data_IF_982090726081
#
_entry.id   IF_982090726081
#
_cell.length_a   1.000
_cell.length_b   1.000
_cell.length_c   1.000
_cell.angle_alpha   90.00
_cell.angle_beta   90.00
_cell.angle_gamma   90.00
#
_symmetry.space_group_name_H-M   'P 1'
#
loop_
_entity.id
_entity.type
_entity.pdbx_description
1 polymer ?
#
# COMPACT_ATOMS: atom_id res chain seq x y z
N UNK A 1 39.38 -39.84 9.80
CA UNK A 1 40.77 -38.71 9.25
C UNK A 1 40.59 -37.57 8.22
N UNK A 2 39.05 -37.31 7.83
CA UNK A 2 39.47 -35.09 8.49
C UNK A 2 41.17 -34.88 7.86
N UNK A 3 41.08 -34.00 6.53
CA UNK A 3 41.06 -32.09 6.38
C UNK A 3 41.02 -32.57 4.91
N UNK A 4 40.13 -31.64 4.26
CA UNK A 4 41.03 -30.77 3.15
C UNK A 4 39.42 -29.82 3.02
N UNK A 5 40.60 -28.25 3.65
CA UNK A 5 40.03 -26.54 3.78
C UNK A 5 39.42 -26.62 1.63
N UNK A 6 38.43 -26.21 1.97
CA UNK A 6 38.29 -25.01 0.48
C UNK A 6 37.23 -23.96 1.09
N UNK A 7 38.53 -22.79 0.80
CA UNK A 7 37.72 -21.15 0.76
C UNK A 7 36.80 -21.12 0.01
N UNK A 8 35.68 -20.69 0.19
CA UNK A 8 34.30 -19.43 -0.68
C UNK A 8 35.03 -18.23 -0.37
N UNK A 9 35.97 -17.75 -1.67
CA UNK A 9 35.84 -16.20 -1.90
C UNK A 9 34.43 -16.08 -2.58
N UNK A 10 34.20 -15.00 -2.32
CA UNK A 10 33.23 -13.69 -3.52
C UNK A 10 32.29 -14.53 -3.81
N UNK A 11 30.86 -14.48 -3.44
CA UNK A 11 30.19 -14.67 -4.37
C UNK A 11 29.44 -13.04 -4.70
N UNK A 12 29.85 -13.04 -6.11
CA UNK A 12 29.86 -11.71 -7.28
C UNK A 12 28.10 -11.78 -7.20
N UNK A 13 27.86 -10.43 -7.49
CA UNK A 13 26.17 -9.62 -7.38
C UNK A 13 26.25 -10.26 -8.95
N UNK A 14 25.25 -10.67 -9.26
CA UNK A 14 24.82 -10.98 -10.48
C UNK A 14 23.19 -11.62 -10.12
N UNK A 15 21.70 -11.25 -10.83
CA UNK A 15 21.77 -10.06 -11.60
C UNK A 15 20.58 -8.69 -11.21
N UNK A 16 20.29 -8.10 -10.70
CA UNK A 16 19.23 -6.69 -11.47
C UNK A 16 19.13 -6.40 -12.19
N UNK A 17 18.60 -6.91 -13.85
CA UNK A 17 18.91 -6.50 -15.10
C UNK A 17 17.53 -7.22 -15.77
N UNK A 18 16.90 -5.93 -16.28
CA UNK A 18 15.79 -5.92 -17.30
C UNK A 18 14.70 -6.90 -17.10
N UNK A 19 13.65 -5.81 -16.30
CA UNK A 19 11.95 -5.97 -16.81
C UNK A 19 11.51 -4.47 -17.71
N UNK A 20 12.52 -3.58 -17.71
CA UNK A 20 12.65 -2.25 -18.42
C UNK A 20 12.25 -2.60 -19.99
N UNK A 21 12.39 -3.26 -20.91
CA UNK A 21 12.84 -2.97 -21.87
C UNK A 21 12.07 -4.18 -22.61
N UNK A 22 10.50 -3.54 -23.32
CA UNK A 22 9.94 -4.15 -24.17
C UNK A 22 9.52 -2.58 -24.87
N UNK A 23 10.24 -2.50 -26.14
CA UNK A 23 10.42 -1.78 -27.31
C UNK A 23 9.03 -1.55 -28.00
N UNK A 24 8.59 0.02 -28.19
CA UNK A 24 7.19 -0.30 -28.58
C UNK A 24 7.53 0.27 -30.30
N UNK A 25 6.83 -0.67 -30.37
CA UNK A 25 6.26 -1.04 -32.34
C UNK A 25 4.53 -0.91 -32.55
N UNK A 26 4.49 0.26 -33.60
CA UNK A 26 2.80 0.79 -33.44
C UNK A 26 2.36 0.31 -34.49
N UNK A 27 1.12 0.35 -33.93
CA UNK A 27 0.03 -0.45 -34.79
C UNK A 27 -0.95 -1.70 -33.86
N UNK A 28 -1.85 -1.14 -33.45
CA UNK A 28 -3.32 -1.17 -33.02
C UNK A 28 -4.25 -0.52 -32.40
N UNK A 29 -5.11 -0.13 -32.77
CA UNK A 29 -6.26 0.50 -32.61
C UNK A 29 -7.14 0.02 -31.63
N UNK A 30 -6.36 -0.07 -30.27
CA UNK A 30 -7.23 -0.08 -29.55
C UNK A 30 -8.48 0.06 -29.20
N UNK A 31 -9.70 -0.21 -29.46
CA UNK A 31 -10.95 0.18 -28.92
C UNK A 31 -11.16 -0.75 -27.53
N UNK A 32 -11.03 0.47 -26.36
CA UNK A 32 -11.11 -0.80 -25.19
C UNK A 32 -12.72 -0.22 -24.56
N UNK A 33 -12.88 -1.61 -24.72
CA UNK A 33 -14.57 -1.83 -24.22
C UNK A 33 -14.28 -2.00 -22.73
N UNK A 34 -15.47 -1.40 -21.71
CA UNK A 34 -15.09 -1.72 -20.49
C UNK A 34 -14.56 -3.30 -19.64
N UNK A 35 -13.64 -3.67 -19.90
CA UNK A 35 -14.00 -4.90 -19.43
C UNK A 35 -14.44 -4.77 -17.63
N UNK A 36 -15.78 -5.13 -17.85
CA UNK A 36 -16.28 -5.54 -16.48
C UNK A 36 -15.61 -6.69 -15.99
N UNK A 37 -14.53 -6.09 -14.62
CA UNK A 37 -13.79 -7.08 -14.09
C UNK A 37 -14.91 -8.61 -13.25
N UNK A 38 -14.29 -9.70 -13.69
CA UNK A 38 -15.30 -11.02 -13.58
C UNK A 38 -16.24 -11.25 -12.45
N UNK A 39 -16.87 -10.76 -12.48
CA UNK A 39 -17.35 -10.92 -11.13
C UNK A 39 -17.51 -12.67 -10.39
N UNK A 40 -16.84 -12.83 -9.80
CA UNK A 40 -16.50 -14.77 -9.38
C UNK A 40 -17.91 -15.35 -9.56
N UNK A 41 -17.63 -17.03 -10.25
CA UNK A 41 -19.00 -17.50 -10.43
C UNK A 41 -19.33 -17.90 -9.34
N UNK A 42 -21.00 -18.63 -9.29
CA UNK A 42 -21.60 -19.04 -8.22
C UNK A 42 -21.15 -20.42 -7.19
N UNK A 43 -20.21 -20.93 -8.23
CA UNK A 43 -19.21 -21.89 -7.86
C UNK A 43 -17.90 -21.75 -7.66
N UNK A 44 -17.39 -20.75 -7.73
CA UNK A 44 -16.05 -20.23 -7.20
C UNK A 44 -16.00 -19.52 -5.67
N UNK A 45 -17.38 -18.50 -5.52
CA UNK A 45 -17.84 -18.91 -4.16
C UNK A 45 -17.98 -20.06 -3.04
N UNK A 46 -19.20 -21.01 -3.74
CA UNK A 46 -19.13 -22.52 -2.85
C UNK A 46 -17.97 -22.56 -2.45
N UNK A 47 -17.31 -23.00 -2.95
CA UNK A 47 -15.62 -23.43 -2.94
C UNK A 47 -14.57 -22.78 -2.11
N UNK A 48 -14.91 -21.65 -2.17
CA UNK A 48 -14.08 -20.61 -1.30
C UNK A 48 -15.29 -20.48 0.44
N UNK A 49 -15.74 -21.06 0.50
CA UNK A 49 -16.51 -21.59 2.02
C UNK A 49 -16.23 -22.94 2.28
N UNK A 50 -15.80 -23.64 1.19
CA UNK A 50 -15.01 -24.83 1.84
C UNK A 50 -13.69 -25.18 1.97
N UNK A 51 -13.09 -23.71 2.22
CA UNK A 51 -11.82 -23.62 2.18
C UNK A 51 -11.38 -23.50 3.87
N UNK A 52 -10.72 -23.98 4.28
CA UNK A 52 -10.69 -23.75 5.71
C UNK A 52 -10.43 -22.55 6.42
N UNK A 53 -10.78 -21.63 7.15
CA UNK A 53 -10.43 -20.49 7.90
C UNK A 53 -9.24 -21.07 8.76
N UNK A 54 -7.74 -21.22 8.45
CA UNK A 54 -6.60 -21.38 9.02
C UNK A 54 -5.62 -20.51 8.78
N UNK A 55 -4.92 -20.19 9.98
CA UNK A 55 -3.83 -19.48 10.09
C UNK A 55 -2.91 -20.02 9.01
N UNK A 56 -2.11 -19.61 7.81
CA UNK A 56 -0.68 -20.16 7.18
C UNK A 56 0.39 -19.08 7.11
N UNK A 57 1.66 -19.33 7.03
CA UNK A 57 2.77 -19.09 7.28
C UNK A 57 3.16 -18.81 5.68
N UNK A 58 3.20 -17.97 5.25
CA UNK A 58 3.85 -17.70 3.85
C UNK A 58 5.15 -17.03 3.70
N UNK A 59 6.06 -17.26 2.93
CA UNK A 59 7.64 -16.48 2.83
C UNK A 59 7.18 -14.90 2.29
N UNK A 60 7.91 -14.25 3.16
CA UNK A 60 7.66 -12.64 2.32
C UNK A 60 8.33 -12.38 1.27
N UNK A 61 8.26 -10.83 0.78
CA UNK A 61 9.31 -10.42 0.11
C UNK A 61 10.50 -10.63 -0.11
N UNK A 62 11.16 -9.99 1.28
CA UNK A 62 12.19 -10.14 1.99
C UNK A 62 12.72 -11.27 2.55
N UNK A 63 14.23 -11.99 2.28
CA UNK A 63 14.93 -13.00 2.82
C UNK A 63 14.44 -13.49 4.66
N UNK A 64 14.01 -14.36 4.90
CA UNK A 64 13.97 -14.61 6.60
C UNK A 64 12.69 -13.61 6.76
N UNK A 65 12.17 -13.19 5.89
CA UNK A 65 10.85 -12.18 6.61
C UNK A 65 9.29 -13.11 6.22
N UNK A 66 8.63 -13.20 7.04
CA UNK A 66 7.61 -14.24 6.88
C UNK A 66 5.92 -13.53 7.08
N UNK A 67 4.87 -14.21 6.88
CA UNK A 67 3.86 -13.41 6.86
C UNK A 67 2.70 -14.32 7.06
N UNK A 68 1.82 -14.08 8.35
CA UNK A 68 0.52 -15.02 8.34
C UNK A 68 -0.62 -14.33 8.03
N UNK A 69 -0.81 -15.32 7.40
CA UNK A 69 -2.47 -14.91 6.93
C UNK A 69 -3.44 -16.23 6.54
N UNK A 70 -4.47 -15.97 6.60
CA UNK A 70 -5.65 -16.87 6.32
C UNK A 70 -5.94 -17.15 5.16
N UNK A 71 -6.05 -18.36 5.65
CA UNK A 71 -5.95 -19.38 4.08
C UNK A 71 -7.38 -18.67 2.86
N UNK A 72 -8.36 -19.10 3.50
CA UNK A 72 -9.45 -18.72 2.74
C UNK A 72 -10.01 -17.28 2.38
N UNK A 73 -9.36 -16.33 3.46
CA UNK A 73 -9.36 -14.78 3.17
C UNK A 73 -8.40 -14.11 2.34
N UNK A 74 -6.98 -14.61 2.18
CA UNK A 74 -5.71 -13.97 1.06
C UNK A 74 -5.46 -15.10 0.22
N UNK A 75 -6.24 -15.72 -0.29
CA UNK A 75 -6.11 -17.23 -1.71
C UNK A 75 -5.61 -16.06 -2.56
N UNK A 76 -5.48 -15.02 -2.86
CA UNK A 76 -5.12 -14.41 -4.34
C UNK A 76 -3.57 -13.98 -3.70
N UNK A 77 -3.06 -13.58 -2.69
CA UNK A 77 -1.96 -13.31 -2.25
C UNK A 77 -0.96 -14.73 -2.28
N UNK A 78 -1.58 -15.75 -1.77
CA UNK A 78 -1.40 -17.12 -1.03
C UNK A 78 -0.88 -17.39 -2.90
N UNK A 79 -2.17 -17.41 -3.98
CA UNK A 79 -1.70 -17.93 -5.20
C UNK A 79 -0.53 -17.57 -5.77
N UNK A 80 -0.76 -15.93 -6.10
CA UNK A 80 0.56 -14.88 -6.72
C UNK A 80 1.80 -15.33 -6.56
N UNK A 81 1.74 -15.61 -4.58
CA UNK A 81 2.92 -15.78 -4.00
C UNK A 81 3.42 -14.55 -3.25
N UNK A 82 3.85 -14.60 -2.14
CA UNK A 82 3.68 -13.05 -1.27
C UNK A 82 5.61 -12.24 -1.76
N UNK A 83 6.19 -13.37 -2.40
CA UNK A 83 7.16 -12.65 -2.99
C UNK A 83 6.62 -11.60 -4.11
N UNK A 84 5.96 -12.62 -5.36
CA UNK A 84 5.50 -11.62 -6.27
C UNK A 84 4.62 -10.39 -6.18
N UNK A 85 3.94 -10.79 -5.27
CA UNK A 85 2.53 -9.16 -4.98
C UNK A 85 3.57 -7.84 -4.54
N UNK A 86 2.65 -7.48 -5.43
CA UNK A 86 3.26 -5.92 -5.94
C UNK A 86 4.28 -5.46 -6.07
N UNK A 87 5.60 -6.19 -6.83
CA UNK A 87 6.82 -6.40 -6.69
C UNK A 87 6.99 -4.81 -7.10
N UNK A 88 6.50 -3.96 -8.08
CA UNK A 88 6.66 -3.20 -8.44
C UNK A 88 6.46 -1.92 -7.76
N UNK A 89 5.29 -2.30 -7.13
CA UNK A 89 5.30 -0.97 -5.51
C UNK A 89 6.06 -1.05 -4.76
N UNK A 90 6.26 -2.31 -4.73
CA UNK A 90 7.76 -2.54 -3.31
C UNK A 90 8.67 -1.83 -4.00
N UNK A 91 9.17 -2.22 -5.54
CA UNK A 91 10.53 -1.30 -6.03
C UNK A 91 10.36 -0.12 -5.66
N UNK A 92 9.43 0.80 -5.95
CA UNK A 92 9.57 2.18 -6.03
C UNK A 92 9.63 2.80 -4.19
N UNK A 93 8.08 1.75 -3.77
CA UNK A 93 8.45 2.01 -2.10
C UNK A 93 10.23 1.99 -1.64
N UNK A 94 11.00 1.10 -1.74
CA UNK A 94 12.21 0.95 -1.41
C UNK A 94 13.21 1.77 -1.79
N UNK A 95 13.05 2.16 -3.05
CA UNK A 95 13.80 3.43 -3.38
C UNK A 95 13.65 4.59 -2.64
N UNK A 96 11.92 4.39 -2.15
CA UNK A 96 11.65 6.03 -1.27
C UNK A 96 12.07 6.33 0.15
N UNK A 97 12.29 5.17 0.66
CA UNK A 97 12.78 4.86 1.94
C UNK A 97 13.96 4.32 2.41
N UNK A 98 14.39 5.23 3.05
CA UNK A 98 15.81 5.26 3.55
C UNK A 98 16.41 4.83 5.31
N UNK A 99 17.31 4.11 5.35
CA UNK A 99 17.58 4.24 7.31
C UNK A 99 17.46 5.10 8.20
N UNK A 100 16.50 5.18 8.63
CA UNK A 100 16.77 6.73 9.90
C UNK A 100 15.16 6.94 9.79
N UNK A 101 14.71 6.94 8.83
CA UNK A 101 13.47 7.37 7.99
C UNK A 101 11.89 7.28 9.02
N UNK A 102 10.89 8.51 9.28
CA UNK A 102 10.08 7.97 9.92
C UNK A 102 8.75 7.71 8.62
N UNK A 103 7.91 6.59 8.41
CA UNK A 103 7.16 6.10 7.61
C UNK A 103 5.98 6.11 8.17
N UNK A 104 4.44 6.75 7.94
CA UNK A 104 3.34 6.20 8.13
C UNK A 104 2.72 5.42 7.44
N UNK A 105 2.57 3.98 7.66
CA UNK A 105 1.57 3.34 6.50
C UNK A 105 0.18 3.26 7.08
N UNK A 106 -0.52 4.12 6.59
CA UNK A 106 -2.28 3.73 6.44
C UNK A 106 -2.88 3.19 5.48
N UNK A 107 -3.66 2.39 6.07
CA UNK A 107 -3.99 1.30 5.14
C UNK A 107 -3.47 -0.43 5.75
N UNK A 108 -2.50 -0.61 6.82
CA UNK A 108 -1.46 -1.23 7.23
C UNK A 108 -1.81 -2.54 7.09
N UNK A 109 -3.23 -3.24 7.20
CA UNK A 109 -3.93 -4.37 6.70
C UNK A 109 -3.06 -5.24 7.69
N UNK A 110 -2.77 -6.61 7.10
CA UNK A 110 -2.15 -7.42 7.99
C UNK A 110 -0.78 -7.13 8.21
N UNK A 111 0.12 -6.25 7.64
CA UNK A 111 1.35 -5.68 7.65
C UNK A 111 2.10 -6.44 6.94
N UNK A 112 1.77 -6.70 5.47
CA UNK A 112 2.73 -6.77 4.57
C UNK A 112 4.01 -5.44 4.23
N UNK A 113 3.51 -3.85 3.88
CA UNK A 113 4.21 -2.91 4.02
C UNK A 113 4.71 -2.66 5.26
N UNK A 114 4.15 -2.70 6.57
CA UNK A 114 4.75 -2.20 7.31
C UNK A 114 6.04 -3.36 7.98
N UNK A 115 6.28 -4.50 8.06
CA UNK A 115 7.42 -5.11 8.03
C UNK A 115 8.56 -5.03 7.14
N UNK A 116 8.09 -4.21 5.98
CA UNK A 116 9.37 -3.72 4.96
C UNK A 116 9.72 -2.38 4.99
N UNK A 117 9.15 -1.66 5.79
CA UNK A 117 9.38 0.00 6.04
C UNK A 117 9.86 -0.64 7.47
N UNK A 118 9.30 -1.62 8.37
CA UNK A 118 10.23 -1.46 9.55
C UNK A 118 11.88 -2.08 9.23
N UNK A 119 11.94 -3.01 8.40
CA UNK A 119 13.20 -3.76 7.78
C UNK A 119 13.98 -2.24 7.41
N UNK A 120 13.94 -1.71 6.47
CA UNK A 120 14.33 -0.99 5.54
C UNK A 120 14.45 0.64 6.39
N UNK A 121 13.54 1.11 7.00
CA UNK A 121 14.33 2.20 8.02
C UNK A 121 15.32 1.94 8.78
N UNK A 122 15.34 0.33 9.41
CA UNK A 122 16.08 -0.45 10.57
C UNK A 122 15.87 0.55 11.63
N UNK A 123 16.85 0.62 12.44
CA UNK A 123 16.61 0.50 13.89
C UNK A 123 16.54 2.42 14.16
N UNK A 124 17.09 3.22 13.78
CA UNK A 124 17.45 4.26 13.74
C UNK A 124 15.96 5.21 13.17
N UNK A 125 15.23 4.42 12.62
CA UNK A 125 13.93 5.21 12.10
C UNK A 125 12.93 4.22 12.57
N UNK A 126 11.46 4.62 12.45
CA UNK A 126 10.24 4.49 13.01
C UNK A 126 9.19 3.99 11.90
N UNK A 127 8.47 3.06 12.13
CA UNK A 127 7.09 2.98 11.36
C UNK A 127 5.90 3.16 12.29
N UNK A 128 4.81 4.28 11.67
CA UNK A 128 3.47 3.91 12.51
C UNK A 128 2.68 3.48 11.24
N UNK A 129 1.90 2.41 12.22
CA UNK A 129 0.66 1.26 10.98
C UNK A 129 -0.37 1.66 11.36
N UNK A 130 -1.13 2.20 10.29
CA UNK A 130 -2.73 2.80 10.75
C UNK A 130 -3.69 1.55 10.08
N UNK A 131 -4.28 0.58 11.14
CA UNK A 131 -5.26 -0.08 10.64
C UNK A 131 -6.32 0.03 11.92
N UNK A 132 -7.83 0.06 11.04
CA UNK A 132 -8.78 0.17 11.74
C UNK A 132 -9.33 -1.26 12.14
N UNK A 133 -9.40 -2.34 11.07
CA UNK A 133 -10.08 -3.63 11.65
C UNK A 133 -9.74 -4.20 12.54
N UNK A 134 -10.01 -4.71 13.39
CA UNK A 134 -9.71 -5.30 14.81
C UNK A 134 -9.31 -6.41 14.29
N UNK A 135 -9.33 -7.25 13.48
CA UNK A 135 -8.94 -8.89 13.20
C UNK A 135 -7.68 -8.29 12.18
N UNK A 136 -7.60 -7.56 11.38
CA UNK A 136 -6.37 -7.23 10.91
C UNK A 136 -5.44 -6.68 11.46
N UNK A 137 -5.90 -5.45 12.46
CA UNK A 137 -4.48 -5.27 13.82
C UNK A 137 -4.29 -6.89 14.43
N UNK A 138 -4.93 -7.80 14.77
CA UNK A 138 -4.56 -8.81 15.07
C UNK A 138 -3.37 -9.11 14.36
N UNK A 139 -3.90 -9.84 13.23
CA UNK A 139 -2.55 -10.16 12.33
C UNK A 139 -1.57 -9.44 12.03
N UNK A 140 -1.53 -8.05 12.02
CA UNK A 140 -0.62 -7.14 12.18
C UNK A 140 0.28 -7.25 13.27
N UNK A 141 -0.17 -7.35 14.30
CA UNK A 141 1.09 -7.40 15.25
C UNK A 141 1.34 -8.80 15.46
N UNK A 142 0.63 -9.77 15.39
CA UNK A 142 1.39 -11.11 15.20
C UNK A 142 2.30 -11.40 14.06
N UNK A 143 2.53 -10.37 13.26
CA UNK A 143 3.32 -10.83 12.08
C UNK A 143 4.34 -9.65 12.28
N UNK A 144 4.33 -8.54 12.92
CA UNK A 144 5.45 -7.64 13.03
C UNK A 144 6.34 -8.35 14.19
N UNK A 145 5.32 -9.20 15.04
CA UNK A 145 6.10 -9.88 16.46
C UNK A 145 7.11 -10.89 15.35
N UNK A 146 6.50 -11.82 15.01
CA UNK A 146 6.85 -12.81 13.82
C UNK A 146 8.25 -12.43 13.15
N UNK A 147 8.18 -11.33 12.81
CA UNK A 147 9.91 -10.43 11.85
C UNK A 147 10.39 -9.32 12.80
N UNK A 148 10.23 -9.64 13.98
CA UNK A 148 11.21 -8.32 14.95
C UNK A 148 10.80 -7.38 14.42
N UNK A 149 9.97 -6.81 14.09
CA UNK A 149 10.04 -4.89 13.62
C UNK A 149 9.77 -4.20 14.89
N UNK A 150 10.69 -4.08 15.83
CA UNK A 150 11.15 -3.08 16.54
C UNK A 150 10.49 -1.85 16.61
N UNK A 151 11.16 -1.46 15.39
CA UNK A 151 11.07 -0.12 14.82
C UNK A 151 9.38 0.46 14.42
N UNK A 152 8.06 -0.51 14.53
CA UNK A 152 7.06 -0.30 14.27
C UNK A 152 6.17 -0.25 15.54
N UNK A 153 5.13 0.69 14.88
CA UNK A 153 4.34 1.25 16.46
C UNK A 153 2.78 1.21 15.40
N UNK A 154 1.63 -0.08 16.39
CA UNK A 154 0.63 -0.64 15.81
C UNK A 154 -0.68 0.36 16.17
N UNK A 155 -1.39 1.33 15.31
CA UNK A 155 -2.12 2.48 15.38
C UNK A 155 -3.29 1.19 15.56
N UNK A 156 -4.53 1.55 16.14
CA UNK A 156 -5.53 0.89 15.48
C UNK A 156 -6.39 1.95 15.47
N UNK A 157 -6.81 2.71 14.48
CA UNK A 157 -7.76 3.68 13.85
C UNK A 157 -7.55 3.85 12.31
N UNK A 158 -8.10 4.80 11.91
CA UNK A 158 -8.03 5.12 10.81
C UNK A 158 -7.73 6.80 10.83
N UNK A 159 -7.35 7.35 9.31
CA UNK A 159 -6.96 8.51 9.41
C UNK A 159 -8.34 9.02 8.42
N UNK A 160 -8.08 10.65 8.65
CA UNK A 160 -9.11 11.54 8.10
C UNK A 160 -9.00 12.59 8.16
N UNK A 161 -10.53 13.84 7.11
CA UNK A 161 -10.15 14.99 7.53
C UNK A 161 -10.29 15.63 8.88
N UNK A 162 -11.20 14.92 9.72
CA UNK A 162 -11.42 15.20 11.19
C UNK A 162 -11.34 14.22 11.92
N UNK A 163 -11.22 14.77 13.51
CA UNK A 163 -10.63 13.59 14.73
C UNK A 163 -12.43 13.02 15.31
N UNK A 164 -12.26 11.76 15.52
CA UNK A 164 -13.77 11.55 15.74
C UNK A 164 -13.80 10.28 15.83
N UNK A 165 -15.06 9.61 15.74
CA UNK A 165 -15.62 8.42 15.35
C UNK A 165 -15.88 8.00 13.95
N UNK A 166 -15.92 6.92 13.08
CA UNK A 166 -16.65 7.08 12.18
C UNK A 166 -16.82 5.01 11.89
N UNK A 167 -17.91 4.99 11.48
CA UNK A 167 -18.41 3.78 10.82
C UNK A 167 -17.36 3.15 9.62
N UNK A 168 -17.05 1.69 9.90
CA UNK A 168 -16.36 1.37 9.12
C UNK A 168 -17.19 -0.08 8.51
N UNK A 169 -17.08 0.24 6.97
CA UNK A 169 -17.81 -1.09 6.52
C UNK A 169 -16.20 -2.39 6.71
N UNK A 170 -16.31 -3.44 7.24
CA UNK A 170 -15.61 -4.78 7.19
C UNK A 170 -15.62 -5.70 5.81
N UNK A 171 -14.78 -6.36 5.39
CA UNK A 171 -14.82 -6.92 4.41
C UNK A 171 -14.66 -8.55 4.86
N UNK A 172 -15.55 -8.56 5.56
CA UNK A 172 -15.53 -10.25 6.19
C UNK A 172 -15.32 -11.30 5.29
N UNK A 173 -15.19 -11.36 3.79
CA UNK A 173 -15.13 -12.40 2.84
C UNK A 173 -13.87 -12.28 2.26
N UNK A 174 -12.89 -11.41 2.43
CA UNK A 174 -11.52 -11.47 2.33
C UNK A 174 -10.37 -10.65 3.31
N UNK A 175 -11.19 -9.57 4.02
CA UNK A 175 -10.72 -9.19 4.95
C UNK A 175 -9.24 -8.41 4.32
N UNK A 176 -8.99 -8.21 3.09
CA UNK A 176 -8.43 -7.58 2.53
C UNK A 176 -8.81 -6.14 1.98
N UNK A 177 -10.17 -5.35 1.83
CA UNK A 177 -10.76 -4.07 1.39
C UNK A 177 -11.61 -3.73 2.12
N UNK A 178 -11.06 -2.95 2.76
CA UNK A 178 -12.10 -2.34 4.12
C UNK A 178 -12.12 -0.85 4.05
N UNK A 179 -12.82 -0.63 4.27
CA UNK A 179 -13.09 1.58 4.48
C UNK A 179 -14.12 1.84 4.84
N UNK A 180 -13.52 3.11 5.50
CA UNK A 180 -14.45 4.38 6.46
C UNK A 180 -15.77 4.70 5.65
N UNK A 181 -16.68 4.31 6.14
CA UNK A 181 -18.07 4.84 5.87
C UNK A 181 -19.33 3.66 5.79
N UNK A 182 -20.05 3.77 4.72
CA UNK A 182 -21.02 2.39 4.92
C UNK A 182 -21.32 2.24 3.77
N UNK A 183 -21.62 0.67 2.76
CA UNK A 183 -21.39 0.36 2.32
C UNK A 183 -21.13 -0.80 1.66
N UNK A 184 -20.93 -1.45 0.65
CA UNK A 184 -20.60 -2.65 0.64
C UNK A 184 -18.85 -2.82 0.07
N UNK A 185 -17.77 -2.99 0.78
CA UNK A 185 -16.38 -3.41 0.44
C UNK A 185 -16.46 -4.07 -1.28
N UNK A 186 -14.80 -3.77 -1.71
CA UNK A 186 -14.72 -4.17 -3.07
C UNK A 186 -14.77 -6.10 -3.22
N UNK A 187 -14.42 -6.64 -1.50
CA UNK A 187 -14.09 -7.69 -1.91
C UNK A 187 -16.22 -8.12 -1.38
N UNK A 188 -17.08 -7.67 -0.80
CA UNK A 188 -18.28 -7.99 -1.15
C UNK A 188 -18.93 -7.56 -2.19
N UNK A 189 -17.98 -6.85 -3.05
CA UNK A 189 -18.94 -6.92 -4.74
C UNK A 189 -18.55 -7.55 -5.23
N UNK A 190 -17.08 -7.93 -5.34
CA UNK A 190 -17.09 -9.10 -6.47
C UNK A 190 -16.70 -10.29 -6.06
N UNK A 191 -17.76 -10.36 -4.53
CA UNK A 191 -17.79 -11.98 -4.46
C UNK A 191 -19.85 -11.88 -4.16
N UNK A 192 -20.11 -10.88 -4.22
CA UNK A 192 -21.87 -10.92 -4.06
C UNK A 192 -22.37 -11.28 -2.82
N UNK A 193 -21.32 -11.61 -1.53
CA UNK A 193 -21.58 -12.50 -0.42
C UNK A 193 -21.40 -11.96 0.66
N UNK A 194 -21.41 -10.47 0.70
CA UNK A 194 -21.17 -9.87 2.05
C UNK A 194 -22.60 -9.18 2.64
N UNK A 195 -22.73 -9.03 4.16
CA UNK A 195 -23.45 -8.23 4.78
C UNK A 195 -22.44 -7.38 5.37
N UNK A 196 -22.91 -6.09 5.01
CA UNK A 196 -22.30 -5.33 5.85
C UNK A 196 -21.90 -5.52 7.20
N UNK A 197 -20.84 -5.37 7.58
CA UNK A 197 -20.47 -5.59 8.96
C UNK A 197 -20.12 -4.15 9.41
N UNK A 198 -21.16 -3.39 9.71
CA UNK A 198 -20.29 -1.76 10.30
C UNK A 198 -19.77 -2.17 11.71
N UNK A 199 -18.66 -1.29 11.68
CA UNK A 199 -17.87 -1.33 13.17
C UNK A 199 -17.87 0.42 13.46
N UNK A 200 -17.76 0.45 14.80
CA UNK A 200 -17.40 2.22 15.07
C UNK A 200 -15.45 1.87 14.95
N UNK A 201 -14.74 2.80 14.62
CA UNK A 201 -13.62 3.09 14.66
C UNK A 201 -13.30 4.62 14.94
N UNK A 202 -12.24 4.66 15.75
CA UNK A 202 -11.46 6.12 16.42
C UNK A 202 -10.70 6.58 14.61
N UNK A 203 -11.38 8.00 14.50
CA UNK A 203 -10.76 8.84 13.12
C UNK A 203 -9.77 9.44 14.32
N UNK A 204 -8.92 9.66 13.58
CA UNK A 204 -7.89 11.09 13.53
C UNK A 204 -7.55 11.49 12.26
N UNK A 205 -6.75 12.74 12.47
CA UNK A 205 -5.95 13.33 11.11
C UNK A 205 -4.91 13.33 10.65
N UNK A 206 -4.26 13.57 10.00
CA UNK A 206 -2.61 13.07 9.35
C UNK A 206 -1.75 13.84 10.77
N UNK A 207 -2.44 15.29 10.52
CA UNK A 207 -1.87 16.42 11.33
C UNK A 207 -1.83 15.86 12.68
N UNK A 208 -3.05 15.47 13.60
CA UNK A 208 -3.02 14.87 14.92
C UNK A 208 -2.52 13.66 15.64
N UNK A 209 -1.79 12.61 14.24
CA UNK A 209 -0.74 11.84 14.66
C UNK A 209 0.23 11.98 14.56
N UNK A 210 1.12 13.03 14.10
CA UNK A 210 2.23 13.70 13.65
C UNK A 210 2.26 14.45 14.95
N UNK A 211 1.57 15.17 15.70
CA UNK A 211 1.87 15.55 17.15
C UNK A 211 1.66 14.76 18.10
N UNK A 212 0.60 13.79 18.13
CA UNK A 212 0.84 12.69 19.37
C UNK A 212 2.11 11.81 18.96
N UNK A 213 2.74 11.38 17.36
CA UNK A 213 3.78 10.71 17.64
C UNK A 213 5.30 11.40 18.41
N UNK A 214 4.86 12.46 18.12
CA UNK A 214 5.90 13.66 18.26
C UNK A 214 7.64 13.26 17.21
N UNK A 215 6.45 12.86 15.65
CA UNK A 215 7.63 13.10 14.91
C UNK A 215 7.14 13.07 13.31
N UNK A 216 7.90 13.35 12.35
CA UNK A 216 7.35 14.17 11.53
C UNK A 216 7.53 13.09 10.11
N UNK A 217 6.86 12.23 9.59
CA UNK A 217 7.09 11.47 8.68
C UNK A 217 7.86 12.50 7.27
N UNK A 218 8.65 11.51 6.59
CA UNK A 218 9.42 11.06 5.72
C UNK A 218 8.93 10.99 4.23
N UNK A 219 8.25 9.62 4.45
CA UNK A 219 7.21 8.95 3.98
C UNK A 219 5.67 9.18 4.36
N UNK A 220 4.78 9.09 3.18
CA UNK A 220 3.42 8.51 3.88
C UNK A 220 3.21 7.26 2.35
N UNK A 221 2.27 6.67 3.17
CA UNK A 221 1.29 5.41 2.23
C UNK A 221 0.27 5.16 2.56
N UNK A 222 -0.31 5.51 1.31
CA UNK A 222 -1.90 5.96 1.74
C UNK A 222 -2.76 4.77 0.64
N UNK A 223 -3.15 4.23 1.16
CA UNK A 223 -4.35 2.63 1.06
C UNK A 223 -5.44 2.41 1.68
N UNK A 224 -6.42 3.37 1.78
CA UNK A 224 -7.47 3.60 2.76
C UNK A 224 -8.75 3.21 2.04
N UNK A 225 -8.83 2.93 0.67
CA UNK A 225 -9.71 2.15 0.19
C UNK A 225 -10.82 3.39 -0.46
N UNK A 226 -10.20 4.67 -0.68
CA UNK A 226 -11.07 5.81 -1.42
C UNK A 226 -11.13 6.47 0.00
N UNK A 227 -10.39 6.61 0.82
CA UNK A 227 -10.23 7.84 1.81
C UNK A 227 -9.01 8.67 1.61
N UNK A 228 -8.54 8.84 0.70
CA UNK A 228 -6.97 9.41 0.48
C UNK A 228 -7.11 10.94 0.42
N UNK A 229 -8.39 11.31 0.01
CA UNK A 229 -8.75 12.97 -0.41
C UNK A 229 -9.03 13.67 1.15
N UNK A 230 -9.47 12.56 1.58
CA UNK A 230 -10.02 13.35 3.33
C UNK A 230 -8.80 13.08 4.25
N UNK A 231 -7.77 11.85 3.89
CA UNK A 231 -6.78 11.85 5.08
C UNK A 231 -5.32 12.68 4.73
N UNK A 232 -5.77 12.95 3.11
CA UNK A 232 -4.78 14.56 2.80
C UNK A 232 -5.09 15.79 3.46
N UNK A 233 -6.40 15.83 3.44
CA UNK A 233 -7.00 17.25 3.72
C UNK A 233 -7.08 17.40 5.13
N UNK A 234 -6.96 16.00 6.00
CA UNK A 234 -6.51 16.05 7.31
C UNK A 234 -4.95 16.43 7.62
N UNK A 235 -3.96 16.62 6.65
CA UNK A 235 -2.61 16.73 7.06
C UNK A 235 -2.25 17.79 6.00
N UNK A 236 -2.92 18.80 5.81
CA UNK A 236 -2.72 20.24 5.30
C UNK A 236 -1.43 21.04 5.78
N UNK A 237 -1.25 20.51 7.09
CA UNK A 237 -0.49 21.34 7.43
C UNK A 237 0.88 20.27 7.34
N UNK A 238 0.94 18.97 7.86
CA UNK A 238 2.16 18.29 7.27
C UNK A 238 2.32 18.21 5.81
N UNK A 239 1.56 18.35 4.66
CA UNK A 239 1.86 18.90 3.42
C UNK A 239 2.44 20.24 2.91
N UNK A 240 2.13 21.10 3.79
CA UNK A 240 2.73 22.36 3.36
C UNK A 240 4.18 22.73 4.14
N UNK A 241 4.33 21.84 5.36
CA UNK A 241 5.27 22.46 6.16
C UNK A 241 6.58 21.50 6.44
N UNK A 242 5.61 19.89 6.16
CA UNK A 242 6.94 19.20 6.28
C UNK A 242 7.46 18.48 5.15
N UNK A 243 6.34 18.69 4.07
CA UNK A 243 6.34 17.93 2.58
C UNK A 243 7.24 16.89 2.35
N UNK A 244 6.55 15.66 3.45
CA UNK A 244 6.49 14.33 2.69
C UNK A 244 6.67 13.91 1.28
N UNK A 245 7.22 12.59 0.99
CA UNK A 245 6.80 11.63 -0.18
C UNK A 245 5.51 10.98 0.05
N UNK A 246 4.81 11.03 -0.74
CA UNK A 246 3.16 10.58 -0.72
C UNK A 246 3.38 9.51 -1.28
N UNK A 247 3.24 7.92 -1.17
CA UNK A 247 2.67 7.24 -2.18
C UNK A 247 1.25 6.69 -1.69
N UNK A 248 0.45 6.84 -2.72
CA UNK A 248 -1.33 6.28 -2.55
C UNK A 248 -1.57 5.81 -3.72
N UNK A 249 -2.75 4.96 -3.14
CA UNK A 249 -3.74 4.32 -4.07
C UNK A 249 -4.53 5.29 -4.56
N UNK A 250 -4.49 5.57 -6.00
CA UNK A 250 -5.81 6.08 -6.72
C UNK A 250 -7.21 5.63 -7.24
N UNK A 251 -7.43 4.51 -6.35
CA UNK A 251 -8.33 3.09 -7.59
C UNK A 251 -9.85 4.07 -7.22
N UNK A 252 -10.27 4.19 -8.58
CA UNK A 252 -11.84 4.64 -8.75
C UNK A 252 -12.90 3.88 -7.91
N UNK A 253 -12.67 2.82 -7.70
CA UNK A 253 -13.66 1.89 -7.11
C UNK A 253 -14.63 1.99 -6.28
N UNK A 254 -14.27 2.73 -5.45
CA UNK A 254 -15.67 3.00 -4.65
C UNK A 254 -16.28 4.35 -4.97
N UNK A 255 -15.67 4.87 -5.45
CA UNK A 255 -16.38 6.60 -6.05
C UNK A 255 -17.48 5.99 -7.31
N UNK A 256 -17.01 4.93 -8.19
CA UNK A 256 -17.83 4.13 -9.17
C UNK A 256 -19.01 3.48 -8.71
N UNK A 257 -19.19 2.50 -7.50
CA UNK A 257 -19.68 1.73 -6.94
C UNK A 257 -20.33 2.69 -5.35
N UNK A 258 -20.09 3.22 -4.91
CA UNK A 258 -20.62 4.02 -3.87
C UNK A 258 -21.14 5.21 -3.65
N UNK A 259 -21.98 6.03 -3.17
CA UNK A 259 -22.20 7.47 -3.58
C UNK A 259 -21.52 8.31 -2.49
N UNK A 260 -20.90 9.09 -2.26
CA UNK A 260 -20.48 10.23 -1.29
C UNK A 260 -18.80 10.02 -0.84
N UNK A 261 -18.33 9.32 -2.20
CA UNK A 261 -16.89 9.56 -1.80
C UNK A 261 -16.33 10.32 -2.99
N UNK A 262 -15.00 11.15 -2.93
CA UNK A 262 -14.28 12.07 -4.03
C UNK A 262 -14.19 10.82 -5.27
N UNK A 263 -13.77 11.25 -6.04
CA UNK A 263 -13.14 10.39 -7.41
C UNK A 263 -11.29 10.63 -7.03
N UNK A 264 -10.67 9.18 -7.30
CA UNK A 264 -9.58 9.15 -6.66
C UNK A 264 -8.61 10.57 -7.34
N UNK A 265 -9.07 10.91 -8.26
CA UNK A 265 -8.52 12.23 -9.08
C UNK A 265 -7.98 13.48 -8.09
N UNK A 266 -9.44 13.92 -7.07
CA UNK A 266 -9.35 15.06 -6.28
C UNK A 266 -8.10 14.71 -5.43
N UNK A 267 -7.39 13.50 -4.91
CA UNK A 267 -5.99 13.78 -4.33
C UNK A 267 -5.06 14.26 -5.29
N UNK A 268 -4.96 14.05 -6.15
CA UNK A 268 -4.13 14.00 -6.71
C UNK A 268 -4.01 15.60 -7.48
N UNK A 269 -5.51 16.10 -7.48
CA UNK A 269 -5.12 17.58 -7.36
C UNK A 269 -5.29 18.46 -6.74
N UNK A 270 -5.18 17.92 -5.34
CA UNK A 270 -4.97 18.64 -4.35
C UNK A 270 -3.25 18.37 -3.86
N UNK A 271 -2.59 17.15 -4.32
CA UNK A 271 -1.53 17.52 -3.95
C UNK A 271 -1.05 18.42 -5.07
N UNK A 272 -1.43 18.42 -6.33
CA UNK A 272 -0.94 19.64 -7.01
C UNK A 272 -1.17 20.97 -7.01
N UNK A 273 -2.35 21.37 -5.91
CA UNK A 273 -2.29 22.67 -5.50
C UNK A 273 -1.16 22.98 -4.21
N UNK A 274 -0.77 21.92 -3.77
CA UNK A 274 0.14 21.94 -2.97
C UNK A 274 1.69 21.87 -3.60
N UNK A 275 1.99 22.39 -4.85
CA UNK A 275 3.00 22.01 -5.47
C UNK A 275 3.60 20.91 -5.21
N UNK A 276 3.45 19.54 -5.44
CA UNK A 276 3.98 18.42 -5.46
C UNK A 276 3.64 17.97 -7.27
N UNK A 277 4.44 17.82 -7.49
CA UNK A 277 4.54 16.57 -8.90
C UNK A 277 4.01 14.82 -8.50
N UNK A 278 3.20 14.79 -9.18
CA UNK A 278 2.69 13.70 -9.08
C UNK A 278 2.88 12.16 -10.13
N UNK A 279 3.95 11.26 -9.97
CA UNK A 279 4.25 10.01 -11.38
C UNK A 279 3.17 9.05 -10.76
N UNK A 280 2.54 8.48 -11.60
CA UNK A 280 1.95 7.24 -11.94
C UNK A 280 3.31 6.20 -12.15
N UNK A 281 3.00 5.53 -11.29
CA UNK A 281 3.98 4.05 -10.51
C UNK A 281 3.86 3.14 -11.32
N UNK A 282 2.73 3.45 -12.55
CA UNK A 282 2.70 1.95 -13.37
C UNK A 282 3.67 2.66 -15.16
N UNK A 283 3.11 3.67 -15.34
CA UNK A 283 3.72 4.29 -16.22
C UNK A 283 5.12 4.94 -16.50
N UNK A 284 5.69 5.35 -15.01
CA UNK A 284 6.69 5.97 -14.63
C UNK A 284 6.35 7.14 -15.29
N UNK A 285 5.99 7.83 -15.30
CA UNK A 285 5.67 9.17 -16.06
C UNK A 285 4.64 10.10 -14.90
N UNK A 286 4.96 10.98 -15.30
CA UNK A 286 4.17 12.40 -14.67
C UNK A 286 2.72 11.81 -15.02
N UNK A 287 1.61 11.97 -14.38
CA UNK A 287 0.34 11.47 -14.20
C UNK A 287 -0.21 13.02 -15.22
N UNK A 288 -0.93 12.96 -16.28
CA UNK A 288 -1.48 13.63 -17.09
C UNK A 288 -2.98 14.28 -17.21
N UNK A 289 -3.74 14.99 -17.38
CA UNK A 289 -5.06 15.45 -17.33
C UNK A 289 -5.87 14.38 -17.51
N UNK A 290 -6.01 13.28 -18.29
CA UNK A 290 -6.97 12.21 -18.68
C UNK A 290 -6.33 11.23 -18.00
N UNK A 291 -5.22 10.94 -17.32
CA UNK A 291 -4.94 9.70 -16.78
C UNK A 291 -5.75 9.47 -15.53
N UNK A 292 -5.81 7.93 -15.20
CA UNK A 292 -6.37 7.60 -13.71
C UNK A 292 -5.60 6.29 -13.31
N UNK A 293 -4.47 6.78 -12.78
CA UNK A 293 -3.38 5.40 -12.25
C UNK A 293 -4.61 4.74 -11.13
N UNK A 294 -3.73 3.44 -11.36
CA UNK A 294 -4.12 2.93 -9.66
C UNK A 294 -3.12 3.32 -8.82
N UNK A 295 -1.66 3.55 -8.90
CA UNK A 295 -1.00 4.15 -7.75
C UNK A 295 -0.10 5.45 -8.27
N UNK A 296 0.04 5.99 -7.09
CA UNK A 296 0.81 7.17 -7.50
C UNK A 296 1.72 7.78 -7.00
N UNK A 297 2.88 8.15 -6.72
CA UNK A 297 4.14 8.84 -6.30
C UNK A 297 4.08 10.33 -6.25
N UNK A 298 3.85 10.86 -5.25
CA UNK A 298 3.69 12.48 -5.48
C UNK A 298 5.05 12.71 -4.54
N UNK A 299 5.87 13.64 -5.26
CA UNK A 299 7.00 14.35 -4.78
C UNK A 299 7.36 15.87 -4.66
N UNK A 300 7.59 16.21 -3.47
CA UNK A 300 7.32 18.11 -3.79
C UNK A 300 8.36 18.58 -4.51
N UNK A 301 7.56 19.71 -5.07
CA UNK A 301 8.50 19.87 -6.95
C UNK A 301 10.19 20.48 -6.28
N UNK A 302 10.18 21.21 -5.16
CA UNK A 302 11.37 21.39 -4.69
C UNK A 302 12.52 20.41 -4.40
N UNK A 303 11.80 19.17 -4.22
CA UNK A 303 12.75 18.08 -3.64
C UNK A 303 13.09 17.40 -4.77
N UNK A 304 12.46 17.66 -6.11
CA UNK A 304 12.82 16.40 -7.46
C UNK A 304 13.90 16.10 -7.60
N UNK A 305 14.77 17.16 -7.17
CA UNK A 305 16.65 17.39 -7.04
C UNK A 305 16.97 16.38 -6.30
N UNK A 306 15.97 16.42 -5.24
CA UNK A 306 17.09 15.50 -4.18
C UNK A 306 17.70 14.33 -4.64
N UNK A 307 18.61 13.54 -4.26
CA UNK A 307 19.34 12.43 -4.69
C UNK A 307 18.23 11.12 -4.11
N UNK A 308 17.61 11.12 -3.48
CA UNK A 308 16.02 10.12 -3.04
C UNK A 308 15.41 10.15 -3.72
N UNK A 309 14.51 11.19 -4.51
CA UNK A 309 13.77 11.64 -5.46
C UNK A 309 14.17 11.58 -6.92
N UNK A 310 15.18 11.93 -7.28
CA UNK A 310 16.09 11.64 -8.31
C UNK A 310 16.36 10.34 -8.26
N UNK A 311 16.74 9.23 -7.78
CA UNK A 311 16.58 8.08 -8.00
C UNK A 311 15.24 7.03 -8.13
N UNK A 312 14.72 7.75 -7.52
CA UNK A 312 12.84 7.08 -7.91
C UNK A 312 12.73 7.11 -9.23
N UNK A 313 12.87 8.51 -9.40
CA UNK A 313 12.25 8.68 -11.09
C UNK A 313 12.99 7.97 -12.02
N UNK A 314 14.94 8.27 -11.77
CA UNK A 314 15.72 7.50 -12.77
C UNK A 314 15.02 5.97 -12.76
N UNK A 315 14.93 5.27 -11.48
CA UNK A 315 14.49 4.04 -11.44
C UNK A 315 13.10 3.48 -12.26
N UNK A 316 12.53 4.54 -12.49
CA UNK A 316 11.09 4.76 -12.67
C UNK A 316 10.71 5.26 -14.21
N UNK A 317 11.69 5.75 -14.59
CA UNK A 317 11.62 6.24 -16.21
C UNK A 317 12.73 5.23 -17.52
N UNK A 318 13.60 4.33 -16.49
CA UNK A 318 14.13 3.59 -17.24
C UNK A 318 15.59 4.11 -17.75
N UNK A 319 16.25 5.42 -16.97
CA UNK A 319 16.95 6.14 -17.27
C UNK A 319 18.08 5.81 -16.23
N UNK A 320 18.54 4.67 -16.26
CA UNK A 320 20.34 4.99 -15.68
C UNK A 320 20.99 4.83 -16.23
#
# INVERSE_FOLDING_TARGET
MVRKVWSFTSFRRSGIGSWWTRSCTSDASWTETPEDEPVMSSTARRVRRLVPNMALRVRHVEAGSYLWVRLRHHLGLIARGARAYEARYVEALRLCVEPGDVVFDVGANIGFYAILFSRWVGSAGRVFAYEPDPDNVRLLRKNLDANRCASCVVRPMALGATCGVSTFSRDVVTGQTGHTGTGPTYGELQFRAGKEIPIEVRLRTLDAEIDRAAAVPDVVKLDAEGAEYEILSGGMRALREHRPLIVAETSNWRYEMSQGVRPARASIELLRELDYVVFDLDRGAPVGPSDQPWMVLAIPAERRRETRAARVLAAMTGST
#
